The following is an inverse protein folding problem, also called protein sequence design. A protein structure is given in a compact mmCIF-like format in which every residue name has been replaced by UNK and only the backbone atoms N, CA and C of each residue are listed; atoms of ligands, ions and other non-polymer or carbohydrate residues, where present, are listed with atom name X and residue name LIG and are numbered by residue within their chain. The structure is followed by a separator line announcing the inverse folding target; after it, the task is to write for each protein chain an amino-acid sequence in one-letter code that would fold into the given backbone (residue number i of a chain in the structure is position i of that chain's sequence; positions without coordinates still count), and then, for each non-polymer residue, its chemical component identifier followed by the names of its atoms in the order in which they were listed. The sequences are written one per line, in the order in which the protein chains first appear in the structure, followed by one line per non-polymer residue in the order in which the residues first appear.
data_IF_520562187774
#
_entry.id   IF_520562187774
#
_cell.length_a   1.000
_cell.length_b   1.000
_cell.length_c   1.000
_cell.angle_alpha   90.00
_cell.angle_beta   90.00
_cell.angle_gamma   90.00
#
_symmetry.space_group_name_H-M   'P 1'
#
loop_
_entity.id
_entity.type
_entity.pdbx_description
1 polymer ?
#
# COMPACT_ATOMS: atom_id res chain seq x y z
N UNK A 1 12.23 -15.59 26.58
CA UNK A 1 11.48 -15.15 25.92
C UNK A 1 10.86 -16.31 24.74
N UNK A 2 9.81 -16.61 24.80
CA UNK A 2 9.28 -17.83 24.09
C UNK A 2 9.01 -17.82 22.60
N UNK A 3 10.21 -18.15 22.05
CA UNK A 3 10.17 -18.58 20.37
C UNK A 3 9.04 -18.63 19.57
N UNK A 4 8.72 -17.59 19.20
CA UNK A 4 7.35 -18.20 18.67
C UNK A 4 7.32 -18.86 16.99
N UNK A 5 6.71 -19.62 16.95
CA UNK A 5 7.11 -20.56 15.72
C UNK A 5 6.45 -19.95 14.87
N UNK A 6 7.10 -19.63 13.25
CA UNK A 6 7.63 -19.04 12.09
C UNK A 6 5.78 -19.87 11.06
N UNK A 7 5.32 -19.14 10.39
CA UNK A 7 3.82 -19.26 10.10
C UNK A 7 4.47 -19.78 8.22
N UNK A 8 4.12 -21.45 8.28
CA UNK A 8 4.08 -22.32 7.05
C UNK A 8 3.35 -21.50 6.37
N UNK A 9 3.74 -22.08 5.07
CA UNK A 9 2.92 -21.82 3.64
C UNK A 9 1.55 -21.56 3.95
N UNK A 10 0.88 -22.31 4.63
CA UNK A 10 -0.90 -22.44 5.25
C UNK A 10 -0.81 -20.67 5.85
N UNK A 11 -0.50 -20.64 6.53
CA UNK A 11 -0.42 -19.23 7.71
C UNK A 11 -0.14 -17.73 7.11
N UNK A 12 0.52 -18.30 5.81
CA UNK A 12 1.40 -16.93 5.31
C UNK A 12 -0.04 -17.16 3.85
N UNK A 13 -0.68 -17.79 3.33
CA UNK A 13 -1.88 -17.94 2.29
C UNK A 13 -3.13 -17.49 3.59
N UNK A 14 -2.96 -17.81 4.15
CA UNK A 14 -4.21 -17.03 5.74
C UNK A 14 -4.52 -15.61 5.91
N UNK A 15 -2.79 -14.95 6.03
CA UNK A 15 -3.17 -13.42 6.36
C UNK A 15 -3.48 -12.92 4.90
N UNK A 16 -2.92 -13.06 3.78
CA UNK A 16 -3.20 -12.90 2.52
C UNK A 16 -4.28 -12.81 2.19
N UNK A 17 -5.41 -14.19 2.64
CA UNK A 17 -6.86 -14.21 2.09
C UNK A 17 -7.21 -13.14 3.31
N UNK A 18 -7.05 -12.77 5.29
CA UNK A 18 -7.80 -12.02 6.08
C UNK A 18 -7.44 -10.70 5.26
N UNK A 19 -6.21 -9.87 4.45
CA UNK A 19 -6.02 -8.87 4.68
C UNK A 19 -7.14 -8.39 2.96
N UNK A 20 -7.20 -9.55 2.27
CA UNK A 20 -8.00 -9.12 0.81
C UNK A 20 -9.64 -8.85 1.42
N UNK A 21 -9.89 -9.73 2.62
CA UNK A 21 -11.22 -9.79 3.51
C UNK A 21 -11.59 -8.34 3.60
N UNK A 22 -10.26 -8.31 4.57
CA UNK A 22 -10.17 -6.18 5.06
C UNK A 22 -10.68 -5.25 4.09
N UNK A 23 -9.93 -5.92 2.52
CA UNK A 23 -9.73 -4.76 1.84
C UNK A 23 -11.04 -4.71 0.53
N UNK A 24 -11.92 -5.95 0.91
CA UNK A 24 -12.98 -5.70 0.50
C UNK A 24 -14.03 -5.22 1.15
N UNK A 25 -14.41 -5.83 2.48
CA UNK A 25 -15.19 -4.83 3.59
C UNK A 25 -14.76 -3.39 3.60
N UNK A 26 -13.62 -2.76 3.33
CA UNK A 26 -13.15 -1.57 2.99
C UNK A 26 -13.43 -0.38 2.33
N UNK A 27 -13.51 -1.25 0.59
CA UNK A 27 -14.35 -1.56 -0.20
C UNK A 27 -15.76 -1.05 -0.18
N UNK A 28 -16.46 -1.84 0.04
CA UNK A 28 -17.54 -2.28 0.17
C UNK A 28 -18.29 -1.14 1.74
N UNK A 29 -18.01 -0.82 2.75
CA UNK A 29 -17.98 -0.22 3.20
C UNK A 29 -18.22 1.32 3.07
N UNK A 30 -17.11 1.35 2.61
CA UNK A 30 -16.59 3.14 1.97
C UNK A 30 -17.96 3.55 0.57
N UNK A 31 -18.17 2.38 -0.13
CA UNK A 31 -18.83 2.62 -1.32
C UNK A 31 -20.24 2.78 -0.56
N UNK A 32 -20.85 2.02 0.56
CA UNK A 32 -22.03 2.36 1.40
C UNK A 32 -22.22 3.38 1.88
N UNK A 33 -21.26 3.89 3.10
CA UNK A 33 -21.19 5.26 3.11
C UNK A 33 -21.12 6.55 2.51
N UNK A 34 -20.47 6.63 1.45
CA UNK A 34 -20.37 7.53 0.38
C UNK A 34 -21.61 8.21 0.07
N UNK A 35 -22.62 7.20 0.19
CA UNK A 35 -24.03 7.72 -0.34
C UNK A 35 -24.97 8.80 0.85
N UNK A 36 -24.21 8.74 2.26
CA UNK A 36 -24.55 9.82 2.99
C UNK A 36 -24.21 10.80 3.49
N UNK A 37 -25.09 11.72 2.94
CA UNK A 37 -24.79 13.31 3.00
C UNK A 37 -24.14 13.63 4.55
N UNK A 38 -23.61 14.88 3.99
CA UNK A 38 -23.34 15.94 5.41
C UNK A 38 -22.03 15.40 6.32
N UNK A 39 -22.22 15.93 7.46
CA UNK A 39 -21.06 16.03 8.43
C UNK A 39 -20.74 14.30 8.98
N UNK A 40 -22.39 13.72 9.71
CA UNK A 40 -22.53 12.78 10.43
C UNK A 40 -21.95 11.30 9.06
N UNK A 41 -22.24 11.35 7.56
CA UNK A 41 -21.49 10.70 6.79
C UNK A 41 -19.74 10.61 6.60
N UNK A 42 -19.49 11.85 6.35
CA UNK A 42 -17.71 12.26 6.66
C UNK A 42 -17.27 11.49 7.59
N UNK A 43 -17.74 11.77 9.13
CA UNK A 43 -17.20 11.05 10.21
C UNK A 43 -17.38 9.58 10.42
N UNK A 44 -18.57 9.35 10.25
CA UNK A 44 -18.67 7.83 9.41
C UNK A 44 -18.16 6.72 9.22
N UNK A 45 -17.58 7.28 7.95
CA UNK A 45 -16.99 6.38 6.49
C UNK A 45 -15.50 6.82 7.16
N UNK A 46 -14.96 8.20 8.29
CA UNK A 46 -13.89 8.37 8.45
C UNK A 46 -13.51 7.50 9.62
N UNK A 47 -14.67 7.10 10.56
CA UNK A 47 -14.28 6.08 11.78
C UNK A 47 -14.07 5.07 10.97
N UNK A 48 -14.83 4.44 10.35
CA UNK A 48 -15.50 3.11 9.44
C UNK A 48 -13.91 2.66 9.28
N UNK A 49 -13.32 3.55 8.32
CA UNK A 49 -11.82 3.43 7.35
C UNK A 49 -10.52 3.31 8.49
N UNK A 50 -10.80 4.08 9.74
CA UNK A 50 -10.28 4.06 10.69
C UNK A 50 -9.60 2.63 11.03
N UNK A 51 -10.93 2.19 11.69
CA UNK A 51 -11.10 0.93 12.38
C UNK A 51 -10.53 0.18 11.52
N UNK A 52 -11.11 -0.67 10.44
CA UNK A 52 -10.25 -1.02 8.92
C UNK A 52 -9.14 -1.12 8.89
N UNK A 53 -8.12 0.28 8.92
CA UNK A 53 -6.56 -0.02 8.79
C UNK A 53 -6.45 -0.40 10.04
N UNK A 54 -7.08 0.05 11.20
CA UNK A 54 -6.06 -0.81 12.65
C UNK A 54 -6.61 -2.23 12.42
N UNK A 55 -7.39 -2.76 12.37
CA UNK A 55 -7.73 -3.98 11.60
C UNK A 55 -6.54 -4.54 11.09
N UNK A 56 -6.55 -3.98 10.01
CA UNK A 56 -5.21 -3.83 9.50
C UNK A 56 -3.69 -4.31 9.79
N UNK A 57 -3.40 -3.45 11.07
CA UNK A 57 -2.02 -2.86 11.26
C UNK A 57 -2.43 -4.29 12.21
N UNK A 58 -3.28 -4.48 13.44
CA UNK A 58 -3.09 -5.81 14.17
C UNK A 58 -2.88 -7.05 13.39
N UNK A 59 -3.50 -7.28 12.64
CA UNK A 59 -3.06 -8.52 11.56
C UNK A 59 -1.79 -8.36 11.43
N UNK A 60 -0.82 -7.43 10.80
CA UNK A 60 0.83 -7.20 10.00
C UNK A 60 1.09 -7.30 10.95
N UNK A 61 1.31 -6.38 12.57
CA UNK A 61 1.98 -6.63 13.80
C UNK A 61 2.26 -8.13 14.09
N UNK A 62 1.00 -8.17 14.09
CA UNK A 62 0.88 -10.27 14.50
C UNK A 62 1.65 -10.88 13.33
N UNK A 63 1.53 -10.47 11.99
CA UNK A 63 2.08 -11.61 11.22
C UNK A 63 4.11 -11.03 11.38
N UNK A 64 3.93 -10.17 11.43
CA UNK A 64 5.78 -9.23 11.78
C UNK A 64 6.47 -10.14 12.85
N UNK A 65 5.68 -10.68 13.92
CA UNK A 65 6.21 -11.17 14.69
C UNK A 65 6.91 -12.94 14.60
N UNK A 66 5.55 -13.24 13.57
CA UNK A 66 5.88 -14.63 12.99
C UNK A 66 7.48 -14.92 12.21
N UNK A 67 7.38 -13.38 11.38
CA UNK A 67 8.22 -13.63 10.06
C UNK A 67 9.61 -14.21 10.97
N UNK A 68 10.62 -14.99 9.93
CA UNK A 68 12.28 -15.12 10.74
C UNK A 68 12.96 -13.97 10.71
N UNK A 69 14.55 -13.59 10.57
CA UNK A 69 15.31 -13.25 10.83
C UNK A 69 15.45 -12.40 9.13
N UNK A 70 15.53 -14.15 8.36
CA UNK A 70 15.91 -13.51 6.80
C UNK A 70 15.00 -12.48 6.35
N UNK A 71 13.44 -13.17 6.26
CA UNK A 71 11.91 -12.53 5.95
C UNK A 71 11.92 -11.45 6.50
N UNK A 72 12.11 -10.77 7.44
CA UNK A 72 12.51 -9.89 8.08
C UNK A 72 13.42 -8.54 7.35
N UNK A 73 15.06 -9.43 7.61
CA UNK A 73 15.61 -8.08 6.65
C UNK A 73 15.48 -8.09 5.14
N UNK A 74 14.55 -9.09 4.51
CA UNK A 74 14.28 -8.63 3.08
C UNK A 74 13.57 -7.72 3.40
N UNK A 75 12.49 -7.82 4.02
CA UNK A 75 11.52 -6.41 4.09
C UNK A 75 12.37 -5.34 4.38
N UNK A 76 12.84 -5.11 5.59
CA UNK A 76 13.60 -3.48 5.59
C UNK A 76 14.47 -3.56 4.49
N UNK A 77 15.20 -4.20 3.67
CA UNK A 77 15.90 -3.74 2.74
C UNK A 77 15.14 -3.63 1.49
N UNK A 78 14.15 -4.27 1.51
CA UNK A 78 13.01 -3.49 0.33
C UNK A 78 12.23 -2.25 0.88
N UNK A 79 12.04 -2.06 1.97
CA UNK A 79 11.50 -0.74 1.82
C UNK A 79 12.55 0.35 2.02
N UNK A 80 13.78 -0.07 2.34
CA UNK A 80 14.52 0.85 2.68
C UNK A 80 15.27 1.79 1.39
N UNK A 81 15.73 0.11 0.46
CA UNK A 81 16.00 0.44 -0.98
C UNK A 81 14.86 0.64 -2.00
N UNK A 82 13.79 0.19 -2.16
CA UNK A 82 12.95 0.06 -2.80
C UNK A 82 11.77 1.54 -2.70
N UNK A 83 11.36 1.28 -1.40
CA UNK A 83 11.00 2.72 -1.03
C UNK A 83 11.70 4.16 -1.60
N UNK A 84 12.66 4.03 -1.57
CA UNK A 84 13.87 5.35 -1.13
C UNK A 84 14.17 5.49 -3.15
N UNK A 85 14.11 4.54 -3.99
CA UNK A 85 14.46 4.37 -5.33
C UNK A 85 12.63 4.61 -5.89
N UNK A 86 11.55 4.34 -5.43
CA UNK A 86 10.61 4.74 -5.75
C UNK A 86 9.81 6.01 -5.39
N UNK A 87 10.42 6.52 -4.93
CA UNK A 87 10.38 8.01 -3.83
C UNK A 87 11.28 8.81 -5.17
N UNK A 88 12.68 8.66 -4.86
CA UNK A 88 13.49 9.41 -6.44
C UNK A 88 13.03 9.20 -7.56
N UNK A 89 12.50 8.16 -8.10
CA UNK A 89 11.62 8.38 -9.43
C UNK A 89 10.68 9.23 -9.61
N UNK A 90 9.91 9.03 -8.50
CA UNK A 90 8.13 9.84 -8.56
C UNK A 90 8.89 11.12 -8.33
N UNK A 91 10.01 11.61 -7.79
CA UNK A 91 10.20 12.89 -7.57
C UNK A 91 10.90 13.43 -9.20
N UNK A 92 11.35 12.39 -9.91
CA UNK A 92 12.01 12.76 -10.96
C UNK A 92 10.91 13.31 -12.15
N UNK A 93 10.05 12.13 -12.14
CA UNK A 93 8.93 12.20 -13.17
C UNK A 93 7.86 13.69 -12.66
N UNK A 94 7.82 14.27 -11.28
CA UNK A 94 7.01 14.99 -10.76
C UNK A 94 7.71 16.59 -11.46
N UNK A 95 8.79 16.49 -11.08
CA UNK A 95 9.86 17.61 -11.37
C UNK A 95 9.71 17.45 -13.19
N UNK A 96 9.73 16.72 -14.14
CA UNK A 96 9.85 16.42 -15.57
C UNK A 96 8.64 16.90 -15.92
N UNK A 97 7.02 16.51 -15.15
CA UNK A 97 6.20 17.22 -16.17
C UNK A 97 6.05 18.61 -15.59
N UNK A 98 6.08 18.66 -14.53
CA UNK A 98 6.06 20.46 -14.14
C UNK A 98 7.01 21.54 -15.00
N UNK A 99 8.29 20.81 -14.91
CA UNK A 99 9.13 21.83 -15.94
C UNK A 99 8.81 22.14 -17.14
N UNK A 100 8.43 20.85 -18.01
CA UNK A 100 8.23 20.64 -19.13
C UNK A 100 6.55 21.31 -19.40
N UNK A 101 5.64 21.68 -18.35
CA UNK A 101 4.44 21.55 -18.73
C UNK A 101 3.89 20.70 -19.18
N UNK A 102 4.01 19.54 -19.34
CA UNK A 102 3.01 18.61 -19.80
C UNK A 102 1.79 18.45 -19.73
N UNK A 103 0.70 18.80 -20.71
CA UNK A 103 -0.83 18.70 -20.62
C UNK A 103 -1.11 17.28 -20.22
N UNK A 104 -1.37 17.09 -18.77
CA UNK A 104 -1.75 15.84 -18.10
C UNK A 104 -3.60 15.17 -18.62
N UNK A 105 -4.03 16.82 -19.07
CA UNK A 105 -5.69 16.69 -18.87
C UNK A 105 -5.91 15.90 -19.98
N UNK A 106 -5.09 15.54 -21.02
CA UNK A 106 -5.39 14.87 -22.12
C UNK A 106 -5.60 12.53 -21.75
N UNK A 107 -5.21 12.95 -20.56
CA UNK A 107 -4.90 11.30 -19.95
C UNK A 107 -6.20 11.68 -18.57
N UNK A 108 -6.97 12.12 -18.53
CA UNK A 108 -7.96 12.15 -17.73
C UNK A 108 -8.98 12.21 -18.39
N UNK A 109 -10.69 12.03 -17.44
CA UNK A 109 -11.74 12.01 -17.71
C UNK A 109 -11.90 13.54 -18.13
N UNK A 110 -12.80 13.95 -18.97
CA UNK A 110 -13.47 15.48 -19.37
C UNK A 110 -14.37 15.95 -17.79
N UNK A 111 -14.54 15.09 -17.03
CA UNK A 111 -15.28 15.32 -15.21
C UNK A 111 -14.60 15.40 -14.33
N UNK A 112 -13.31 15.10 -14.38
CA UNK A 112 -12.46 15.24 -14.02
C UNK A 112 -12.13 16.25 -12.77
N UNK A 113 -12.65 16.49 -11.38
CA UNK A 113 -12.22 17.52 -10.70
C UNK A 113 -11.28 17.83 -9.92
N UNK A 114 -10.98 18.29 -8.86
CA UNK A 114 -9.72 18.64 -8.04
C UNK A 114 -9.33 17.15 -7.00
N UNK A 115 -10.40 17.33 -6.67
CA UNK A 115 -9.94 15.97 -5.75
C UNK A 115 -9.59 14.51 -6.33
N UNK A 116 -10.17 13.92 -8.00
CA UNK A 116 -10.02 13.73 -8.54
C UNK A 116 -8.15 13.71 -9.13
N UNK A 117 -8.01 14.68 -9.30
CA UNK A 117 -6.41 14.48 -9.60
C UNK A 117 -5.59 14.71 -7.80
N UNK A 118 -5.93 14.94 -7.12
CA UNK A 118 -5.42 14.68 -5.80
C UNK A 118 -5.27 13.36 -5.44
N UNK A 119 -6.13 12.51 -5.47
CA UNK A 119 -6.57 11.06 -5.43
C UNK A 119 -5.54 10.57 -6.01
N UNK A 120 -5.70 10.84 -7.72
CA UNK A 120 -4.89 10.35 -8.79
C UNK A 120 -3.85 10.40 -8.45
N UNK A 121 -3.08 11.65 -8.18
CA UNK A 121 -1.54 12.12 -7.87
C UNK A 121 -1.20 10.61 -6.71
N UNK A 122 -1.65 10.88 -5.50
CA UNK A 122 -1.77 10.19 -4.45
C UNK A 122 -1.58 8.57 -4.73
N UNK A 123 -2.58 7.78 -5.34
CA UNK A 123 -2.52 6.24 -5.35
C UNK A 123 -1.53 6.50 -6.52
N UNK A 124 -0.96 7.24 -7.44
CA UNK A 124 0.67 6.96 -8.51
C UNK A 124 1.31 7.24 -7.32
N UNK A 125 2.03 7.85 -6.75
CA UNK A 125 2.96 7.29 -5.34
C UNK A 125 2.66 6.27 -5.30
N UNK A 126 1.61 5.71 -4.10
CA UNK A 126 1.74 4.17 -3.40
C UNK A 126 1.86 3.34 -4.49
N UNK A 127 1.51 3.40 -5.65
CA UNK A 127 1.20 2.30 -6.59
C UNK A 127 3.10 2.28 -7.44
N UNK A 128 3.95 3.34 -7.25
CA UNK A 128 5.07 3.30 -7.44
C UNK A 128 5.91 2.83 -6.34
N UNK A 129 5.60 3.41 -5.19
CA UNK A 129 6.39 2.59 -3.95
C UNK A 129 6.48 1.25 -3.65
N UNK A 130 4.91 0.90 -3.83
CA UNK A 130 4.33 -0.84 -4.03
C UNK A 130 5.27 -1.36 -4.74
N UNK A 131 5.47 -1.03 -6.04
CA UNK A 131 6.19 -2.03 -7.56
C UNK A 131 7.89 -1.70 -6.82
N UNK A 132 8.02 -0.69 -6.21
CA UNK A 132 9.81 -0.75 -6.31
C UNK A 132 10.01 -1.26 -5.26
N UNK A 133 9.06 -1.64 -4.18
CA UNK A 133 9.10 -2.28 -2.84
C UNK A 133 8.60 -3.88 -3.37
N UNK A 134 8.31 -4.30 -3.86
CA UNK A 134 8.38 -5.85 -4.70
C UNK A 134 9.34 -5.97 -5.47
N UNK A 135 9.80 -5.29 -6.21
CA UNK A 135 11.25 -5.56 -7.20
C UNK A 135 12.32 -5.82 -6.34
N UNK A 136 12.81 -4.90 -5.65
CA UNK A 136 13.86 -4.76 -4.41
C UNK A 136 13.57 -6.14 -3.35
N UNK A 137 12.40 -6.20 -2.73
CA UNK A 137 11.98 -7.78 -2.06
C UNK A 137 12.30 -9.04 -3.18
N UNK A 138 11.55 -9.21 -3.90
CA UNK A 138 12.04 -9.85 -4.75
C UNK A 138 13.85 -9.95 -5.28
N UNK A 139 14.13 -9.21 -6.04
CA UNK A 139 15.48 -9.36 -6.14
C UNK A 139 16.57 -9.54 -5.04
N UNK A 140 16.05 -9.54 -3.42
CA UNK A 140 16.85 -10.23 -2.54
C UNK A 140 16.76 -11.47 -2.31
N UNK A 141 15.36 -11.86 -2.61
CA UNK A 141 15.44 -13.32 -2.77
C UNK A 141 16.58 -14.40 -3.96
N UNK A 142 16.06 -13.91 -5.07
CA UNK A 142 17.11 -14.30 -6.00
C UNK A 142 18.57 -13.82 -6.16
N UNK A 143 19.05 -13.30 -5.64
CA UNK A 143 20.13 -13.10 -5.33
C UNK A 143 20.54 -13.51 -4.39
N UNK A 144 19.56 -14.38 -3.35
CA UNK A 144 20.37 -15.15 -2.07
C UNK A 144 20.38 -16.62 -2.66
N UNK A 145 19.29 -16.68 -3.27
CA UNK A 145 19.45 -18.20 -4.07
C UNK A 145 20.27 -19.12 -5.51
N UNK A 146 21.37 -17.64 -5.48
CA UNK A 146 22.60 -17.86 -6.68
C UNK A 146 23.44 -18.15 -5.99
N UNK A 147 23.91 -17.78 -4.51
CA UNK A 147 25.03 -17.94 -3.83
C UNK A 147 25.17 -18.91 -3.10
#
# INVERSE_FOLDING_TARGET
MKSVKPLGAVGVIGIVVVLFVLGVVAGIGAAILSDRPGVGGLIGSGAFLIAVMAAVLVVTIWWWRRLDEAAREAHKWAWYWGGSAGMAVGLALVLTVTTRNVDLGRFMSADANAGDLIVGGMMSILLFQLADYALAWGWWWLARMRG
#
